data_IF_671537854653
#
_entry.id   IF_671537854653
#
_cell.length_a   1.000
_cell.length_b   1.000
_cell.length_c   1.000
_cell.angle_alpha   90.00
_cell.angle_beta   90.00
_cell.angle_gamma   90.00
#
_symmetry.space_group_name_H-M   'P 1'
#
loop_
_entity.id
_entity.type
_entity.pdbx_description
1 polymer ?
#
# COMPACT_ATOMS: atom_id res chain seq x y z
N UNK A 1 -26.45 -15.74 -19.15
CA UNK A 1 -25.50 -16.32 -18.08
C UNK A 1 -24.80 -17.33 -18.77
N UNK A 2 -22.94 -16.64 -19.20
CA UNK A 2 -22.35 -17.90 -19.46
C UNK A 2 -22.11 -18.40 -18.28
N UNK A 3 -22.49 -19.99 -18.62
CA UNK A 3 -21.94 -20.84 -17.62
C UNK A 3 -20.55 -20.52 -16.77
N UNK A 4 -20.34 -20.56 -15.42
CA UNK A 4 -19.46 -20.31 -14.65
C UNK A 4 -18.35 -21.33 -14.59
N UNK A 5 -16.60 -20.74 -15.15
CA UNK A 5 -15.89 -21.97 -15.40
C UNK A 5 -15.77 -22.24 -13.81
N UNK A 6 -15.04 -23.52 -13.36
CA UNK A 6 -14.59 -24.46 -12.25
C UNK A 6 -13.59 -23.52 -11.33
N UNK A 7 -13.91 -24.18 -10.60
CA UNK A 7 -12.67 -23.40 -9.84
C UNK A 7 -11.68 -23.78 -9.59
N UNK A 8 -10.34 -22.81 -10.00
CA UNK A 8 -8.67 -23.12 -10.15
C UNK A 8 -8.50 -24.24 -8.79
N UNK A 9 -9.21 -24.02 -7.10
CA UNK A 9 -8.59 -23.97 -5.77
C UNK A 9 -9.84 -25.13 -5.08
N UNK A 10 -10.00 -25.89 -6.08
CA UNK A 10 -11.07 -26.97 -5.43
C UNK A 10 -10.77 -27.84 -4.50
N UNK A 11 -11.60 -28.44 -3.51
CA UNK A 11 -11.19 -29.31 -2.59
C UNK A 11 -10.04 -30.42 -2.66
N UNK A 12 -9.83 -30.99 -4.19
CA UNK A 12 -8.80 -31.40 -4.25
C UNK A 12 -7.51 -31.17 -4.53
N UNK A 13 -7.56 -29.49 -4.73
CA UNK A 13 -5.86 -28.99 -5.27
C UNK A 13 -5.74 -28.75 -3.95
N UNK A 14 -6.83 -27.63 -3.03
CA UNK A 14 -6.52 -26.89 -1.51
C UNK A 14 -7.30 -28.49 -0.84
N UNK A 15 -6.27 -28.88 0.35
CA UNK A 15 -6.78 -29.75 1.01
C UNK A 15 -7.20 -28.80 1.80
N UNK A 16 -8.49 -29.90 3.15
CA UNK A 16 -8.22 -29.14 4.49
C UNK A 16 -7.02 -28.98 5.17
N UNK A 17 -6.41 -27.97 5.77
CA UNK A 17 -5.60 -27.59 6.77
C UNK A 17 -5.10 -29.15 7.59
N UNK A 18 -4.41 -29.43 8.02
CA UNK A 18 -4.04 -30.65 9.43
C UNK A 18 -4.80 -30.15 10.45
N UNK A 19 -5.02 -30.63 11.57
CA UNK A 19 -5.85 -30.15 12.90
C UNK A 19 -4.41 -29.54 13.50
N UNK A 20 -4.66 -27.76 14.05
CA UNK A 20 -3.66 -27.51 14.71
C UNK A 20 -4.01 -27.85 16.36
N UNK A 21 -3.50 -28.30 17.05
CA UNK A 21 -3.91 -28.21 18.47
C UNK A 21 -4.39 -26.86 19.16
N UNK A 22 -4.84 -25.96 18.56
CA UNK A 22 -5.52 -25.03 19.06
C UNK A 22 -6.88 -24.93 19.00
N UNK A 23 -6.97 -25.37 17.57
CA UNK A 23 -8.73 -25.99 17.02
C UNK A 23 -9.07 -27.14 17.54
N UNK A 24 -8.17 -28.38 17.44
CA UNK A 24 -8.40 -29.37 18.79
C UNK A 24 -9.13 -29.05 20.00
N UNK A 25 -8.95 -28.05 20.39
CA UNK A 25 -9.83 -27.79 21.29
C UNK A 25 -11.24 -27.56 21.30
N UNK A 26 -11.41 -26.57 19.87
CA UNK A 26 -12.74 -26.31 19.21
C UNK A 26 -13.63 -27.53 19.13
N UNK A 27 -12.58 -28.35 18.52
CA UNK A 27 -12.90 -29.41 18.29
C UNK A 27 -13.89 -30.71 19.45
N UNK A 28 -12.68 -30.68 20.51
CA UNK A 28 -13.17 -31.22 21.92
C UNK A 28 -14.29 -30.57 22.46
N UNK A 29 -14.76 -29.02 22.37
CA UNK A 29 -15.65 -28.79 22.69
C UNK A 29 -16.76 -29.00 21.95
N UNK A 30 -16.85 -28.76 20.56
CA UNK A 30 -17.94 -29.46 19.78
C UNK A 30 -18.20 -30.92 20.12
N UNK A 31 -17.36 -32.05 20.58
CA UNK A 31 -17.72 -33.34 20.84
C UNK A 31 -17.83 -33.09 22.12
N UNK A 32 -17.61 -32.11 23.07
CA UNK A 32 -18.41 -32.83 24.36
C UNK A 32 -19.92 -32.71 24.57
N UNK A 33 -20.46 -33.52 25.26
CA UNK A 33 -21.80 -33.98 25.30
C UNK A 33 -22.51 -32.93 26.02
N UNK A 34 -21.75 -32.24 27.09
CA UNK A 34 -22.30 -31.65 28.08
C UNK A 34 -23.02 -30.36 27.78
N UNK A 35 -24.20 -30.15 28.62
CA UNK A 35 -25.09 -29.25 28.42
C UNK A 35 -24.79 -27.51 28.91
N UNK A 36 -23.70 -28.06 29.92
CA UNK A 36 -22.75 -26.43 30.52
C UNK A 36 -21.40 -26.04 29.59
N UNK A 37 -21.52 -27.08 28.69
CA UNK A 37 -19.75 -26.44 27.68
C UNK A 37 -19.86 -24.65 27.56
N UNK A 38 -19.16 -24.19 27.44
CA UNK A 38 -18.70 -23.08 27.33
C UNK A 38 -17.46 -22.89 26.30
N UNK A 39 -17.56 -22.06 25.02
CA UNK A 39 -16.83 -21.72 24.14
C UNK A 39 -16.07 -20.02 24.29
N UNK A 40 -14.74 -20.75 24.52
CA UNK A 40 -13.75 -19.68 25.20
C UNK A 40 -12.63 -19.46 24.41
N UNK A 41 -12.81 -20.14 23.22
CA UNK A 41 -11.20 -20.18 22.17
C UNK A 41 -10.77 -20.28 20.96
N UNK A 42 -11.99 -19.47 20.66
CA UNK A 42 -12.32 -18.48 19.11
C UNK A 42 -13.77 -17.27 19.72
N UNK A 43 -12.86 -16.36 19.89
CA UNK A 43 -13.56 -14.67 19.67
C UNK A 43 -14.23 -14.95 18.48
N UNK A 44 -15.48 -15.35 18.03
CA UNK A 44 -15.98 -15.11 16.62
C UNK A 44 -17.38 -14.93 16.76
N UNK A 45 -18.17 -14.42 16.16
CA UNK A 45 -19.89 -14.04 16.54
C UNK A 45 -20.56 -14.95 16.09
N UNK A 46 -21.71 -15.10 16.81
CA UNK A 46 -22.48 -16.46 16.93
C UNK A 46 -23.75 -16.02 16.98
N UNK A 47 -24.62 -17.05 16.25
CA UNK A 47 -26.03 -16.79 15.93
C UNK A 47 -26.80 -16.78 17.43
N UNK A 48 -28.20 -16.89 17.85
CA UNK A 48 -29.31 -16.71 18.78
C UNK A 48 -29.14 -18.02 19.59
N UNK A 49 -28.76 -19.27 18.07
CA UNK A 49 -27.69 -20.63 18.77
C UNK A 49 -26.78 -21.01 18.73
N UNK A 50 -26.11 -19.84 19.08
CA UNK A 50 -24.79 -20.26 19.68
C UNK A 50 -23.62 -20.67 18.26
N UNK A 51 -24.31 -20.67 17.32
CA UNK A 51 -23.93 -21.18 16.12
C UNK A 51 -22.61 -20.40 14.97
N UNK A 52 -21.75 -20.52 14.94
CA UNK A 52 -20.91 -19.56 13.98
C UNK A 52 -22.25 -19.17 13.01
N UNK A 53 -22.19 -17.11 13.06
CA UNK A 53 -23.02 -16.62 12.00
C UNK A 53 -22.75 -15.89 11.10
N UNK A 54 -22.29 -17.10 10.08
CA UNK A 54 -21.60 -16.67 8.61
C UNK A 54 -22.81 -15.80 7.75
N UNK A 55 -22.55 -14.66 7.59
CA UNK A 55 -23.45 -13.72 6.69
C UNK A 55 -23.43 -14.52 5.33
N UNK A 56 -25.22 -14.72 4.76
CA UNK A 56 -25.19 -15.37 3.31
C UNK A 56 -24.11 -14.74 2.57
N UNK A 57 -23.55 -13.49 2.29
CA UNK A 57 -22.72 -13.23 1.44
C UNK A 57 -21.10 -13.56 1.87
N UNK A 58 -21.05 -14.17 2.47
CA UNK A 58 -19.61 -14.22 3.59
C UNK A 58 -19.66 -16.14 3.19
N UNK A 59 -20.33 -16.66 2.77
CA UNK A 59 -20.68 -17.75 1.79
C UNK A 59 -20.15 -18.32 0.85
N UNK A 60 -19.66 -17.69 0.24
CA UNK A 60 -18.86 -17.20 -1.16
C UNK A 60 -17.30 -16.85 -1.20
N UNK A 61 -16.92 -15.98 0.67
CA UNK A 61 -15.71 -15.48 0.54
C UNK A 61 -14.93 -15.22 1.53
N UNK A 62 -13.90 -16.22 1.33
CA UNK A 62 -13.04 -16.10 2.81
C UNK A 62 -12.33 -14.45 2.80
N UNK A 63 -12.66 -14.07 4.19
CA UNK A 63 -11.92 -12.60 4.28
C UNK A 63 -11.18 -13.18 5.55
N UNK A 64 -9.83 -12.32 5.33
CA UNK A 64 -8.50 -12.55 6.59
C UNK A 64 -7.94 -11.26 6.42
N UNK A 65 -8.04 -10.79 7.93
CA UNK A 65 -7.66 -9.29 8.25
C UNK A 65 -6.11 -9.42 8.09
N UNK A 66 -5.41 -8.23 7.61
CA UNK A 66 -4.16 -8.55 7.34
C UNK A 66 -3.37 -7.03 7.51
N UNK A 67 -1.91 -7.23 7.75
CA UNK A 67 -1.22 -6.27 7.97
C UNK A 67 -1.37 -4.93 6.41
N UNK A 68 -2.44 -4.65 6.55
CA UNK A 68 -2.47 -3.88 5.74
C UNK A 68 -2.36 -4.24 3.81
N UNK A 69 -2.69 -3.70 2.57
CA UNK A 69 -2.64 -4.37 1.35
C UNK A 69 -1.51 -4.70 1.18
N UNK A 70 -0.07 -4.50 1.96
CA UNK A 70 0.88 -5.42 1.53
C UNK A 70 0.73 -7.08 2.13
N UNK A 71 0.04 -7.11 3.26
CA UNK A 71 0.21 -8.25 4.04
C UNK A 71 -1.05 -8.97 3.05
N UNK A 72 -1.96 -8.24 2.44
CA UNK A 72 -2.96 -8.95 1.86
C UNK A 72 -2.16 -9.33 0.32
N UNK A 73 -1.90 -9.02 -0.33
CA UNK A 73 -0.88 -9.06 -1.71
C UNK A 73 -0.39 -10.25 -1.40
N UNK A 74 0.86 -10.13 -0.27
CA UNK A 74 1.76 -11.11 0.04
C UNK A 74 0.70 -12.79 0.51
N UNK A 75 -0.43 -12.40 1.49
CA UNK A 75 -0.95 -13.78 1.39
C UNK A 75 -1.32 -14.30 0.58
N UNK A 76 -2.31 -13.77 0.03
CA UNK A 76 -2.61 -13.69 -1.71
C UNK A 76 -1.25 -14.50 -2.35
N UNK A 77 -0.45 -13.75 -2.65
CA UNK A 77 0.97 -14.91 -3.52
C UNK A 77 1.28 -16.07 -2.91
N UNK A 78 1.35 -15.53 -1.21
CA UNK A 78 1.57 -17.27 -0.94
C UNK A 78 1.43 -18.40 -0.49
N UNK A 79 -0.05 -18.03 -0.92
CA UNK A 79 -1.21 -18.88 -1.47
C UNK A 79 -1.02 -19.42 -2.69
N UNK A 80 -1.27 -18.50 -3.18
CA UNK A 80 -1.20 -18.84 -4.96
C UNK A 80 0.36 -19.65 -5.71
N UNK A 81 1.14 -19.31 -4.53
CA UNK A 81 2.74 -20.21 -4.81
C UNK A 81 2.64 -21.44 -4.22
N UNK A 82 1.93 -21.98 -2.92
CA UNK A 82 1.59 -22.89 -2.77
C UNK A 82 0.64 -23.86 -3.00
N UNK A 83 -0.61 -23.31 -3.38
CA UNK A 83 -1.80 -24.29 -3.83
C UNK A 83 -2.04 -24.14 -5.14
N UNK A 84 -1.66 -23.30 -6.19
CA UNK A 84 -2.11 -23.15 -7.23
C UNK A 84 -1.79 -25.10 -8.22
N UNK A 85 -2.63 -24.82 -8.63
CA UNK A 85 -2.83 -26.52 -9.00
C UNK A 85 -1.44 -26.34 -10.24
N UNK A 86 -1.45 -25.72 -10.95
CA UNK A 86 -0.56 -25.93 -12.85
C UNK A 86 0.95 -25.73 -11.91
N UNK A 87 1.51 -26.84 -12.56
CA UNK A 87 3.18 -27.08 -12.27
C UNK A 87 3.91 -26.98 -13.66
N UNK A 88 4.83 -25.99 -14.22
CA UNK A 88 5.47 -24.69 -13.26
C UNK A 88 3.63 -24.24 -12.93
N UNK A 89 3.96 -23.24 -11.15
CA UNK A 89 3.22 -21.94 -11.09
C UNK A 89 3.08 -21.29 -12.34
N UNK A 90 1.56 -20.29 -12.08
CA UNK A 90 1.12 -19.71 -13.45
C UNK A 90 1.94 -18.44 -12.78
N UNK A 91 3.04 -17.44 -14.51
CA UNK A 91 3.36 -16.53 -14.29
C UNK A 91 2.24 -15.12 -14.15
N UNK A 92 2.62 -14.41 -12.86
CA UNK A 92 1.82 -13.55 -12.43
C UNK A 92 2.25 -11.94 -13.16
N UNK A 93 1.47 -11.63 -14.05
CA UNK A 93 1.29 -10.36 -15.09
C UNK A 93 0.93 -9.11 -14.20
N UNK A 94 1.96 -8.24 -14.32
CA UNK A 94 1.58 -7.41 -13.52
C UNK A 94 1.47 -5.65 -14.76
N UNK A 95 0.75 -4.68 -14.55
CA UNK A 95 0.90 -3.45 -15.48
C UNK A 95 2.86 -2.98 -15.48
N UNK A 96 2.68 -2.69 -16.71
CA UNK A 96 3.51 -1.89 -17.10
C UNK A 96 3.37 -0.26 -17.01
N UNK A 97 3.68 0.70 -16.52
CA UNK A 97 4.78 0.13 -14.84
C UNK A 97 3.51 0.07 -13.98
N UNK A 98 3.81 -0.73 -12.70
CA UNK A 98 3.01 -0.93 -11.27
C UNK A 98 3.65 -0.19 -10.01
N UNK A 99 3.02 -0.02 -8.95
CA UNK A 99 3.57 -0.26 -7.53
C UNK A 99 4.72 -1.25 -7.36
N UNK A 100 5.87 -0.34 -7.32
CA UNK A 100 7.07 -0.76 -7.38
C UNK A 100 7.01 -2.34 -6.48
N UNK A 101 6.64 -2.25 -4.98
CA UNK A 101 6.68 -3.49 -4.27
C UNK A 101 6.07 -4.28 -4.75
N UNK A 102 4.87 -4.65 -5.45
CA UNK A 102 4.37 -5.79 -6.09
C UNK A 102 5.87 -6.86 -6.98
N UNK A 103 6.85 -6.77 -7.35
CA UNK A 103 7.84 -7.06 -7.89
C UNK A 103 8.33 -7.95 -6.42
N UNK A 104 8.67 -7.21 -5.46
CA UNK A 104 9.19 -8.05 -4.55
C UNK A 104 8.29 -8.83 -3.50
N UNK A 105 7.32 -8.46 -3.71
CA UNK A 105 6.42 -9.17 -2.39
C UNK A 105 6.45 -10.25 -3.05
N UNK A 106 6.09 -10.21 -4.48
CA UNK A 106 5.35 -11.78 -5.78
C UNK A 106 6.89 -12.60 -6.04
N UNK A 107 8.27 -11.84 -5.79
CA UNK A 107 9.35 -13.04 -6.12
C UNK A 107 9.88 -13.65 -4.91
N UNK A 108 9.73 -12.93 -3.61
CA UNK A 108 9.75 -13.40 -2.34
C UNK A 108 9.11 -14.72 -1.97
N UNK A 109 8.04 -14.70 -2.56
CA UNK A 109 7.16 -16.01 -2.39
C UNK A 109 7.57 -17.18 -3.96
N UNK A 110 8.59 -16.77 -4.98
CA UNK A 110 8.96 -17.83 -5.58
C UNK A 110 7.68 -17.89 -7.22
N UNK A 111 6.93 -16.81 -7.30
CA UNK A 111 5.90 -16.29 -8.41
C UNK A 111 6.92 -15.95 -8.99
N UNK A 112 6.85 -16.55 -10.41
CA UNK A 112 7.41 -15.91 -11.65
C UNK A 112 6.55 -14.90 -12.29
N UNK A 113 6.90 -13.26 -12.24
CA UNK A 113 6.46 -12.32 -13.05
C UNK A 113 7.14 -11.88 -14.59
N UNK A 114 5.72 -11.11 -15.01
CA UNK A 114 5.86 -10.87 -16.30
C UNK A 114 4.97 -9.46 -16.45
N UNK A 115 4.87 -8.79 -17.41
CA UNK A 115 4.50 -7.51 -17.75
C UNK A 115 3.63 -7.18 -18.59
N UNK A 116 2.56 -6.79 -18.74
CA UNK A 116 1.33 -6.55 -19.71
C UNK A 116 1.43 -4.79 -20.12
N UNK A 117 1.32 -3.95 -20.74
CA UNK A 117 1.71 -2.49 -21.54
C UNK A 117 0.35 -2.31 -20.94
N UNK A 118 0.46 -1.04 -20.19
CA UNK A 118 -0.50 0.02 -19.49
C UNK A 118 -0.46 1.32 -20.32
N UNK A 119 0.90 1.73 -20.11
CA UNK A 119 0.50 3.38 -19.93
C UNK A 119 1.54 3.60 -21.34
N UNK A 120 1.19 4.74 -22.28
CA UNK A 120 2.01 5.16 -23.18
C UNK A 120 2.35 6.80 -22.86
N UNK A 121 3.50 7.01 -22.48
CA UNK A 121 4.22 8.14 -22.52
C UNK A 121 3.88 9.44 -23.40
N UNK A 122 4.04 8.74 -24.83
CA UNK A 122 3.87 9.86 -25.88
C UNK A 122 1.92 9.93 -25.55
N UNK A 123 1.24 9.50 -25.41
CA UNK A 123 -0.05 9.84 -25.01
C UNK A 123 -0.36 10.49 -24.00
N UNK A 124 0.72 9.90 -22.55
CA UNK A 124 0.53 10.33 -21.04
C UNK A 124 -0.91 8.97 -20.39
N UNK A 125 -1.83 8.43 -21.20
CA UNK A 125 -3.04 7.65 -20.73
C UNK A 125 -3.10 6.81 -21.00
N UNK A 126 -4.04 5.75 -21.36
CA UNK A 126 -3.88 4.32 -21.16
C UNK A 126 -3.89 4.17 -22.79
N UNK A 127 -2.51 2.73 -22.82
CA UNK A 127 -2.43 1.82 -24.00
C UNK A 127 -3.74 0.60 -24.15
N UNK A 128 -4.87 0.91 -24.32
CA UNK A 128 -5.84 -0.06 -24.19
C UNK A 128 -5.61 -1.15 -24.88
N UNK A 129 -5.18 -1.26 -26.16
CA UNK A 129 -5.08 -1.51 -27.15
C UNK A 129 -4.06 -2.72 -26.82
N UNK A 130 -2.53 -2.28 -26.44
CA UNK A 130 -1.65 -3.04 -25.98
C UNK A 130 -2.07 -3.88 -24.57
N UNK A 131 -2.59 -3.49 -23.75
CA UNK A 131 -2.64 -4.15 -22.42
C UNK A 131 -3.82 -4.94 -22.90
N UNK A 132 -5.07 -5.10 -23.77
CA UNK A 132 -5.57 -5.90 -24.08
C UNK A 132 -5.19 -7.12 -24.58
N UNK A 133 -4.26 -6.71 -25.81
CA UNK A 133 -3.13 -7.71 -26.96
C UNK A 133 -2.40 -8.78 -25.49
N UNK A 134 -1.33 -7.67 -25.01
CA UNK A 134 -0.50 -8.27 -23.95
C UNK A 134 -0.76 -9.53 -22.90
N UNK A 135 -2.19 -9.11 -22.57
CA UNK A 135 -3.53 -10.11 -21.55
C UNK A 135 -3.59 -11.19 -22.45
N UNK A 136 -4.49 -10.39 -23.62
CA UNK A 136 -4.46 -11.88 -24.46
C UNK A 136 -3.92 -13.04 -25.04
N UNK A 137 -2.71 -12.42 -25.05
CA UNK A 137 -1.33 -13.62 -25.46
C UNK A 137 -0.68 -14.10 -24.45
N UNK A 138 -0.83 -13.81 -22.86
CA UNK A 138 -0.51 -14.21 -21.81
C UNK A 138 -1.00 -15.75 -21.92
N UNK A 139 -0.17 -16.64 -21.54
CA UNK A 139 -0.86 -17.97 -21.59
C UNK A 139 -1.69 -18.58 -20.61
N UNK A 140 -2.63 -19.16 -21.22
CA UNK A 140 -4.22 -19.30 -20.53
C UNK A 140 -3.86 -19.72 -18.79
N UNK A 141 -4.81 -19.50 -18.01
CA UNK A 141 -4.88 -19.19 -16.47
C UNK A 141 -3.56 -18.48 -16.09
N UNK A 142 -2.84 -17.89 -16.55
CA UNK A 142 -2.03 -16.88 -15.84
C UNK A 142 -2.79 -16.32 -14.88
N UNK A 143 -2.38 -15.91 -13.57
CA UNK A 143 -2.69 -14.29 -12.67
C UNK A 143 -2.54 -13.21 -13.58
N UNK A 144 -3.48 -12.32 -13.47
CA UNK A 144 -3.32 -10.83 -13.77
C UNK A 144 -3.42 -9.86 -12.73
N UNK A 145 -2.73 -9.51 -12.19
CA UNK A 145 -2.51 -7.89 -10.97
C UNK A 145 -3.32 -7.05 -11.63
N UNK A 146 -4.61 -6.81 -10.94
CA UNK A 146 -5.62 -5.68 -11.31
C UNK A 146 -5.41 -4.44 -10.22
N UNK A 147 -5.25 -2.80 -10.49
CA UNK A 147 -5.42 -1.68 -9.78
C UNK A 147 -7.13 -1.51 -9.81
N UNK A 148 -7.81 -1.84 -8.68
CA UNK A 148 -8.94 -1.27 -8.70
C UNK A 148 -9.71 -0.05 -9.39
N UNK A 149 -8.86 0.36 -8.98
CA UNK A 149 -9.16 2.78 -8.84
C UNK A 149 -7.43 2.54 -8.73
N UNK A 150 -7.49 4.49 -8.92
CA UNK A 150 -6.27 5.01 -8.76
C UNK A 150 -4.95 4.44 -9.38
N UNK A 151 -4.62 3.69 -10.44
CA UNK A 151 -3.83 2.97 -10.34
C UNK A 151 -2.25 3.49 -10.22
N UNK A 152 -1.54 2.77 -9.53
CA UNK A 152 -0.41 3.37 -8.63
C UNK A 152 0.96 2.86 -9.60
N UNK A 153 1.76 3.54 -10.27
CA UNK A 153 1.84 4.89 -9.87
C UNK A 153 1.09 5.98 -10.83
N UNK A 154 0.41 5.79 -12.16
CA UNK A 154 -0.21 6.42 -12.87
C UNK A 154 -0.89 7.33 -12.96
N UNK A 155 -2.23 6.82 -12.02
CA UNK A 155 -3.38 7.56 -11.93
C UNK A 155 -4.16 7.71 -13.35
N UNK A 156 -3.92 7.04 -14.19
CA UNK A 156 -4.70 6.06 -15.19
C UNK A 156 -5.39 4.99 -14.63
N UNK A 157 -6.89 5.29 -15.04
CA UNK A 157 -7.92 4.14 -14.64
C UNK A 157 -8.02 3.81 -16.20
N UNK A 158 -9.02 2.72 -16.15
CA UNK A 158 -10.10 1.92 -16.93
C UNK A 158 -11.47 2.32 -16.90
N UNK A 159 -12.13 3.06 -18.05
CA UNK A 159 -13.48 2.63 -18.12
C UNK A 159 -14.21 1.89 -17.68
N UNK A 160 -15.90 2.25 -17.34
CA UNK A 160 -16.29 1.00 -17.26
C UNK A 160 -16.57 0.07 -18.70
N UNK A 161 -16.44 0.35 -19.96
CA UNK A 161 -16.71 -0.40 -21.27
C UNK A 161 -15.44 -1.31 -21.29
N UNK A 162 -13.95 -0.36 -21.13
CA UNK A 162 -12.56 -1.19 -20.86
C UNK A 162 -13.00 -2.15 -20.41
N UNK A 163 -12.85 -1.98 -18.98
CA UNK A 163 -13.15 -3.31 -17.96
C UNK A 163 -13.77 -4.52 -18.57
N UNK A 164 -15.25 -4.39 -18.98
CA UNK A 164 -16.28 -4.94 -19.83
C UNK A 164 -15.38 -6.38 -20.59
N UNK A 165 -14.33 -5.60 -21.99
CA UNK A 165 -13.87 -5.62 -22.75
C UNK A 165 -12.57 -6.39 -22.16
N UNK A 166 -12.10 -6.10 -20.67
CA UNK A 166 -11.14 -6.66 -20.25
C UNK A 166 -11.39 -8.14 -19.81
N UNK A 167 -12.63 -8.24 -18.89
CA UNK A 167 -13.47 -9.50 -18.59
C UNK A 167 -13.64 -10.37 -19.40
N UNK A 168 -13.60 -10.21 -20.47
CA UNK A 168 -13.78 -10.97 -21.88
C UNK A 168 -12.96 -11.78 -22.09
N UNK A 169 -11.85 -11.08 -22.36
CA UNK A 169 -10.26 -11.44 -22.92
C UNK A 169 -10.01 -12.42 -21.71
N UNK A 170 -10.36 -12.06 -20.30
CA UNK A 170 -9.38 -12.53 -19.05
C UNK A 170 -10.61 -14.14 -18.87
N UNK A 171 -11.63 -13.76 -19.06
CA UNK A 171 -12.44 -15.42 -19.44
C UNK A 171 -11.81 -16.11 -20.40
N UNK A 172 -12.09 -15.71 -21.06
CA UNK A 172 -11.68 -16.68 -22.67
C UNK A 172 -10.50 -17.33 -22.57
N UNK A 173 -9.28 -16.61 -21.93
CA UNK A 173 -8.28 -17.11 -21.85
C UNK A 173 -7.90 -18.01 -19.92
N UNK A 174 -8.93 -17.39 -19.73
CA UNK A 174 -9.30 -18.42 -18.41
C UNK A 174 -8.78 -18.16 -17.03
N UNK A 175 -8.05 -16.47 -17.05
CA UNK A 175 -6.90 -15.78 -16.60
C UNK A 175 -7.55 -15.76 -14.88
N UNK A 176 -6.36 -15.68 -13.87
CA UNK A 176 -7.31 -15.83 -12.94
C UNK A 176 -7.24 -14.10 -12.21
N UNK A 177 -8.12 -13.21 -11.75
CA UNK A 177 -7.61 -12.13 -11.39
C UNK A 177 -7.29 -11.93 -10.11
N UNK A 178 -6.46 -10.94 -10.01
CA UNK A 178 -5.81 -10.61 -8.77
C UNK A 178 -6.21 -9.16 -8.24
N UNK A 179 -6.89 -8.52 -7.49
CA UNK A 179 -7.47 -6.99 -7.35
C UNK A 179 -6.47 -6.58 -6.03
N UNK A 180 -5.41 -5.65 -6.53
CA UNK A 180 -5.44 -4.46 -5.30
C UNK A 180 -5.90 -3.44 -5.51
N UNK A 181 -6.69 -2.98 -4.32
CA UNK A 181 -7.67 -2.22 -3.27
C UNK A 181 -7.22 -1.40 -2.59
N UNK A 182 -6.23 -0.24 -2.95
CA UNK A 182 -5.41 0.70 -1.70
C UNK A 182 -6.24 2.22 -1.87
N UNK A 183 -7.04 2.49 -2.66
CA UNK A 183 -7.58 3.43 -2.98
C UNK A 183 -9.35 4.04 -2.80
N UNK A 184 -9.82 2.76 -2.90
CA UNK A 184 -11.29 2.95 -2.83
C UNK A 184 -11.86 4.08 -1.43
N UNK A 185 -12.81 4.56 -2.73
CA UNK A 185 -13.57 6.42 -2.17
C UNK A 185 -12.88 7.10 -2.32
N UNK A 186 -11.09 7.24 -2.35
CA UNK A 186 -10.13 7.77 -2.53
C UNK A 186 -9.89 8.41 -3.67
N UNK A 187 -10.35 7.59 -4.76
CA UNK A 187 -10.04 8.03 -6.43
C UNK A 187 -11.44 8.94 -6.90
N UNK A 188 -12.56 8.52 -6.61
CA UNK A 188 -13.81 9.37 -7.29
C UNK A 188 -14.45 10.03 -6.04
N UNK A 189 -14.32 9.73 -4.75
CA UNK A 189 -14.97 10.64 -3.58
C UNK A 189 -16.22 8.97 -3.26
N UNK A 190 -16.31 8.08 -4.10
CA UNK A 190 -17.65 7.41 -3.95
C UNK A 190 -16.24 5.85 -4.44
N UNK A 191 -17.71 5.09 -2.75
CA UNK A 191 -16.74 4.13 -2.66
C UNK A 191 -17.41 2.91 -3.74
N UNK A 192 -18.61 2.83 -3.80
CA UNK A 192 -19.35 2.07 -4.60
C UNK A 192 -18.56 2.20 -6.58
N UNK A 193 -18.65 3.36 -6.90
CA UNK A 193 -17.72 3.66 -7.96
C UNK A 193 -16.34 3.02 -8.29
N UNK A 194 -15.68 3.38 -7.25
CA UNK A 194 -14.27 2.79 -6.94
C UNK A 194 -14.30 1.24 -6.80
N UNK A 195 -15.06 0.55 -6.34
CA UNK A 195 -15.18 -0.89 -5.85
C UNK A 195 -15.77 -1.82 -7.21
N UNK A 196 -16.49 -0.89 -8.63
CA UNK A 196 -17.22 -1.22 -10.01
C UNK A 196 -16.57 -2.33 -10.45
N UNK A 197 -14.87 -2.06 -10.75
CA UNK A 197 -14.76 -3.24 -11.47
C UNK A 197 -14.50 -4.51 -10.61
N UNK A 198 -14.54 -4.93 -9.09
CA UNK A 198 -14.20 -5.52 -8.54
C UNK A 198 -15.67 -6.64 -8.99
N UNK A 199 -16.77 -5.60 -8.64
CA UNK A 199 -17.98 -6.18 -7.98
C UNK A 199 -18.11 -6.74 -9.62
N UNK A 200 -18.27 -5.85 -10.47
CA UNK A 200 -18.52 -7.00 -12.15
C UNK A 200 -17.67 -7.51 -12.57
N UNK A 201 -16.32 -8.51 -11.76
CA UNK A 201 -15.75 -9.19 -11.97
C UNK A 201 -16.88 -10.76 -11.39
N UNK A 202 -17.32 -10.37 -9.86
CA UNK A 202 -17.50 -11.17 -9.29
C UNK A 202 -18.98 -11.38 -10.10
N UNK A 203 -20.18 -10.55 -10.45
CA UNK A 203 -21.38 -10.45 -11.11
C UNK A 203 -21.07 -11.58 -12.17
N UNK A 204 -19.99 -10.85 -13.16
CA UNK A 204 -19.36 -11.76 -14.21
C UNK A 204 -18.94 -13.62 -13.73
N UNK A 205 -18.96 -13.90 -12.11
CA UNK A 205 -18.96 -15.26 -11.93
C UNK A 205 -17.28 -15.52 -11.64
N UNK A 206 -16.74 -15.02 -11.78
CA UNK A 206 -14.90 -15.13 -11.76
C UNK A 206 -14.62 -15.60 -10.31
N UNK A 207 -14.00 -16.49 -10.36
CA UNK A 207 -12.95 -16.80 -8.90
C UNK A 207 -11.86 -16.03 -8.98
N UNK A 208 -11.75 -15.39 -8.07
CA UNK A 208 -10.62 -14.18 -8.12
C UNK A 208 -10.01 -13.75 -6.21
N UNK A 209 -8.81 -12.83 -6.07
CA UNK A 209 -8.58 -12.75 -4.83
C UNK A 209 -8.77 -10.59 -4.96
N UNK A 210 -8.53 -10.11 -3.63
CA UNK A 210 -8.81 -8.81 -3.28
C UNK A 210 -8.29 -8.29 -1.90
N UNK A 211 -6.67 -7.65 -2.60
CA UNK A 211 -5.79 -7.54 -1.37
C UNK A 211 -6.68 -6.02 -0.92
N UNK A 212 -7.22 -5.57 0.16
CA UNK A 212 -7.63 -4.11 0.37
C UNK A 212 -6.89 -3.77 1.47
N UNK A 213 -6.72 -1.73 1.59
CA UNK A 213 -6.13 -1.35 2.19
C UNK A 213 -6.85 -0.54 2.83
N UNK A 214 -6.50 0.24 3.96
CA UNK A 214 -7.29 1.28 4.88
C UNK A 214 -6.30 2.07 5.24
N UNK A 215 -5.08 1.96 4.91
CA UNK A 215 -4.24 2.81 4.69
C UNK A 215 -4.69 4.49 4.25
N UNK A 216 -4.92 4.33 3.40
CA UNK A 216 -5.33 6.28 2.57
C UNK A 216 -6.73 6.51 3.00
N UNK A 217 -8.07 5.71 2.81
CA UNK A 217 -9.07 5.96 2.88
C UNK A 217 -9.63 6.30 4.18
N UNK A 218 -8.78 5.38 5.16
CA UNK A 218 -9.11 5.16 6.76
C UNK A 218 -8.05 6.64 7.23
N UNK A 219 -6.85 6.87 6.48
CA UNK A 219 -5.65 7.77 6.93
C UNK A 219 -5.43 6.52 8.19
N UNK A 220 -5.57 5.50 8.40
CA UNK A 220 -4.59 4.58 9.10
C UNK A 220 -3.13 3.79 8.98
N UNK A 221 -2.08 4.63 8.00
CA UNK A 221 -0.84 4.45 7.38
C UNK A 221 -0.02 3.57 8.21
N UNK A 222 -0.20 4.26 9.55
CA UNK A 222 1.17 3.08 10.66
C UNK A 222 -0.18 2.04 11.00
N UNK A 223 -1.08 1.97 11.26
CA UNK A 223 -2.32 0.89 12.22
C UNK A 223 -1.95 -0.06 11.27
N UNK A 224 -1.75 -0.30 10.22
CA UNK A 224 -1.43 -1.12 9.24
C UNK A 224 -2.93 -2.06 8.95
N UNK A 225 -3.85 -1.33 9.12
CA UNK A 225 -5.35 -2.17 8.68
C UNK A 225 -5.58 -2.25 7.33
N UNK A 226 -6.44 -3.75 6.92
CA UNK A 226 -6.17 -4.05 5.82
C UNK A 226 -7.24 -5.40 6.05
N UNK A 227 -7.47 -6.24 4.45
CA UNK A 227 -8.05 -7.13 4.45
C UNK A 227 -7.49 -7.88 3.10
N UNK A 228 -7.51 -9.61 3.45
CA UNK A 228 -7.19 -10.35 2.06
C UNK A 228 -8.69 -10.98 1.78
N UNK A 229 -9.20 -10.92 0.74
CA UNK A 229 -10.61 -11.39 -0.09
C UNK A 229 -10.05 -12.79 -0.77
N UNK A 230 -10.91 -13.68 -0.63
CA UNK A 230 -10.41 -14.93 -1.99
C UNK A 230 -12.24 -15.34 -1.62
N UNK A 231 -12.91 -14.93 -3.18
CA UNK A 231 -13.78 -15.20 -3.32
C UNK A 231 -13.93 -16.34 -4.57
N UNK A 232 -14.58 -17.77 -3.90
CA UNK A 232 -15.06 -18.79 -4.82
C UNK A 232 -15.60 -18.72 -5.96
N UNK A 233 -14.85 -19.74 -7.15
CA UNK A 233 -16.15 -19.51 -8.13
C UNK A 233 -17.42 -19.87 -8.11
N UNK A 234 -18.48 -19.64 -8.14
CA UNK A 234 -19.88 -19.68 -8.01
C UNK A 234 -20.34 -21.25 -8.76
N UNK A 235 -20.70 -21.78 -7.38
CA UNK A 235 -20.56 -23.37 -8.26
C UNK A 235 -21.65 -24.29 -7.01
N UNK A 236 -21.65 -25.50 -6.62
CA UNK A 236 -21.90 -26.04 -5.86
C UNK A 236 -21.67 -26.08 -4.91
N UNK A 237 -20.01 -26.61 -5.19
CA UNK A 237 -19.15 -27.21 -4.43
C UNK A 237 -18.01 -25.56 -4.06
N UNK A 238 -18.44 -24.50 -3.69
CA UNK A 238 -18.28 -23.49 -3.87
C UNK A 238 -18.13 -23.07 -1.89
N UNK A 239 -19.06 -23.88 -1.18
CA UNK A 239 -18.92 -23.76 0.09
C UNK A 239 -17.81 -24.41 0.87
N UNK A 240 -17.83 -25.87 0.53
CA UNK A 240 -16.44 -26.19 0.80
C UNK A 240 -15.39 -26.27 0.17
N UNK A 241 -14.69 -25.33 -0.64
CA UNK A 241 -13.69 -25.50 -1.51
C UNK A 241 -13.76 -23.88 -0.80
N UNK A 242 -14.61 -22.80 -0.76
CA UNK A 242 -14.14 -21.49 0.12
C UNK A 242 -13.88 -22.09 1.77
N UNK A 243 -14.22 -22.94 2.78
CA UNK A 243 -13.92 -23.81 3.76
C UNK A 243 -12.29 -24.20 3.78
N UNK A 244 -11.93 -24.93 2.62
CA UNK A 244 -10.49 -25.38 2.35
C UNK A 244 -9.62 -24.23 2.18
N UNK A 245 -10.10 -23.33 1.58
CA UNK A 245 -9.08 -21.95 0.98
C UNK A 245 -8.91 -21.24 2.66
N UNK A 246 -9.94 -21.14 3.50
CA UNK A 246 -9.96 -20.41 4.42
C UNK A 246 -9.13 -21.39 5.58
N UNK A 247 -9.27 -22.32 5.87
CA UNK A 247 -8.50 -23.08 6.40
C UNK A 247 -7.00 -23.01 6.29
N UNK A 248 -6.79 -22.60 5.16
CA UNK A 248 -5.34 -23.09 4.93
C UNK A 248 -4.69 -21.36 4.92
N UNK A 249 -6.00 -20.92 4.74
CA UNK A 249 -5.02 -18.86 4.39
C UNK A 249 -4.95 -19.13 5.90
N UNK A 250 -5.61 -19.30 7.16
CA UNK A 250 -5.31 -19.46 8.68
C UNK A 250 -4.01 -19.79 8.85
N UNK A 251 -3.48 -20.92 9.04
CA UNK A 251 -2.37 -21.49 8.46
C UNK A 251 -1.24 -20.50 8.58
N UNK A 252 -1.41 -20.25 7.03
CA UNK A 252 -0.22 -19.71 6.21
C UNK A 252 -0.26 -17.89 7.56
N UNK A 253 -1.49 -17.62 7.51
CA UNK A 253 -0.93 -16.50 8.17
C UNK A 253 -0.58 -16.61 10.19
N UNK A 254 -1.30 -17.96 10.71
CA UNK A 254 -0.67 -17.88 11.80
C UNK A 254 0.40 -18.28 11.56
N UNK A 255 1.38 -18.84 10.83
CA UNK A 255 3.00 -19.05 11.00
C UNK A 255 3.89 -17.99 10.87
N UNK A 256 3.23 -17.06 10.13
CA UNK A 256 4.04 -15.58 9.48
C UNK A 256 3.80 -14.69 10.92
N UNK A 257 2.56 -14.48 10.99
CA UNK A 257 1.73 -12.85 11.94
C UNK A 257 1.87 -13.15 13.38
N UNK A 258 0.87 -14.90 13.33
CA UNK A 258 0.29 -15.19 14.72
C UNK A 258 -1.28 -14.52 14.48
N UNK A 259 -1.44 -13.45 14.58
CA UNK A 259 -2.83 -12.68 14.37
C UNK A 259 -2.48 -11.08 14.14
N UNK A 260 -3.14 -10.36 13.34
CA UNK A 260 -3.12 -9.22 13.31
C UNK A 260 -3.26 -8.42 13.81
N UNK A 261 -2.99 -6.67 13.93
CA UNK A 261 -2.78 -5.31 14.97
C UNK A 261 -4.36 -5.10 14.95
N UNK A 262 -4.79 -5.35 16.39
CA UNK A 262 -6.17 -5.22 16.79
C UNK A 262 -6.40 -3.53 16.64
N UNK A 263 -5.50 -2.28 17.26
CA UNK A 263 -6.00 -1.55 16.95
C UNK A 263 -7.20 -0.63 15.85
N UNK A 264 -5.94 -0.34 14.97
CA UNK A 264 -6.75 -0.24 13.69
C UNK A 264 -7.44 -0.80 12.69
N UNK A 265 -7.64 -2.09 13.06
CA UNK A 265 -9.05 -3.01 12.76
C UNK A 265 -10.34 -2.73 13.55
N UNK A 266 -10.20 -1.99 14.91
CA UNK A 266 -11.34 -1.94 15.74
C UNK A 266 -11.73 -0.54 15.02
N UNK A 267 -10.74 0.72 14.95
CA UNK A 267 -11.10 2.09 14.57
C UNK A 267 -12.03 2.10 13.62
N UNK A 268 -11.59 0.86 12.57
CA UNK A 268 -11.73 0.92 10.98
C UNK A 268 -13.43 0.25 10.87
N UNK A 269 -13.41 -0.77 12.29
CA UNK A 269 -14.91 -1.80 12.61
C UNK A 269 -15.86 -0.71 13.34
N UNK A 270 -15.33 0.26 13.62
CA UNK A 270 -16.45 1.36 14.37
C UNK A 270 -16.95 1.92 13.81
N UNK A 271 -16.44 2.71 12.77
CA UNK A 271 -16.81 3.53 11.77
C UNK A 271 -17.42 2.71 10.86
N UNK A 272 -17.05 1.51 10.35
CA UNK A 272 -17.99 0.98 9.36
C UNK A 272 -19.54 0.24 9.79
N UNK A 273 -19.27 0.40 11.47
CA UNK A 273 -20.64 -0.61 11.63
C UNK A 273 -21.19 1.01 12.73
N UNK A 274 -21.03 1.69 12.49
CA UNK A 274 -21.91 3.15 13.17
C UNK A 274 -22.05 3.71 12.23
N UNK A 275 -23.71 4.03 11.48
CA UNK A 275 -24.18 4.82 11.00
C UNK A 275 -23.93 6.60 10.51
N UNK A 276 -23.41 7.01 11.86
CA UNK A 276 -23.18 8.10 12.01
C UNK A 276 -21.98 8.64 11.30
N UNK A 277 -20.83 7.66 12.00
CA UNK A 277 -19.72 7.57 11.67
C UNK A 277 -19.24 7.41 10.36
N UNK A 278 -20.17 6.51 9.87
CA UNK A 278 -19.53 5.96 8.16
C UNK A 278 -20.36 7.08 7.30
N UNK A 279 -21.25 7.79 8.13
CA UNK A 279 -21.62 9.02 7.32
C UNK A 279 -20.84 9.92 7.28
N UNK A 280 -20.13 10.72 8.15
CA UNK A 280 -19.20 11.08 8.37
C UNK A 280 -17.94 11.04 7.34
N UNK A 281 -17.36 9.51 7.89
CA UNK A 281 -16.41 9.12 6.92
C UNK A 281 -16.43 9.21 5.09
N UNK A 282 -17.85 9.19 4.94
CA UNK A 282 -17.72 9.05 3.47
C UNK A 282 -17.86 10.70 2.77
N UNK A 283 -18.43 11.56 3.88
CA UNK A 283 -17.85 13.14 3.71
C UNK A 283 -16.41 13.56 3.63
N UNK A 284 -15.85 12.69 4.82
CA UNK A 284 -14.19 13.20 4.44
C UNK A 284 -13.64 12.41 3.42
N UNK A 285 -14.28 11.12 2.96
CA UNK A 285 -13.70 10.97 2.01
C UNK A 285 -13.63 11.78 0.54
N UNK A 286 -15.29 12.47 0.57
CA UNK A 286 -15.58 13.55 -0.69
C UNK A 286 -14.90 14.49 -0.37
N UNK A 287 -14.71 15.10 0.84
CA UNK A 287 -13.56 16.52 0.96
C UNK A 287 -12.26 16.01 0.30
N UNK A 288 -11.41 14.78 0.74
CA UNK A 288 -9.86 14.52 0.50
C UNK A 288 -10.13 14.37 -0.94
N UNK A 289 -10.80 13.24 -1.77
CA UNK A 289 -11.16 13.84 -3.27
C UNK A 289 -11.33 14.46 -4.25
N UNK A 290 -12.15 15.59 -3.68
CA UNK A 290 -12.12 17.07 -3.94
C UNK A 290 -11.21 17.76 -3.72
N UNK A 291 -10.58 17.85 -2.60
CA UNK A 291 -9.60 18.66 -2.75
C UNK A 291 -8.04 18.24 -3.47
N UNK A 292 -8.06 17.04 -3.68
CA UNK A 292 -7.09 16.49 -5.01
C UNK A 292 -6.94 17.07 -6.05
N UNK A 293 -8.74 17.03 -6.54
CA UNK A 293 -9.14 17.49 -7.89
C UNK A 293 -9.08 18.77 -8.20
N UNK A 294 -9.22 19.81 -6.65
CA UNK A 294 -9.25 21.14 -7.26
C UNK A 294 -7.03 21.18 -6.96
N UNK A 295 -6.50 20.50 -6.60
CA UNK A 295 -5.09 20.98 -6.84
C UNK A 295 -4.40 20.56 -7.82
N UNK A 296 -5.43 19.75 -8.34
CA UNK A 296 -5.13 19.21 -10.47
C UNK A 296 -5.55 20.03 -11.10
N UNK A 297 -6.56 20.73 -10.73
CA UNK A 297 -7.37 21.75 -11.69
C UNK A 297 -6.13 23.18 -11.30
N UNK A 298 -6.01 23.60 -10.45
CA UNK A 298 -5.31 24.56 -10.15
C UNK A 298 -3.95 24.46 -10.38
N UNK A 299 -3.13 23.43 -10.44
CA UNK A 299 -2.04 23.39 -11.04
C UNK A 299 -1.61 23.63 -12.75
N UNK A 300 -2.76 22.89 -13.39
CA UNK A 300 -2.89 22.74 -14.81
C UNK A 300 -3.53 24.44 -15.25
N UNK A 301 -4.52 24.64 -14.76
CA UNK A 301 -4.59 26.47 -14.95
C UNK A 301 -3.68 27.28 -15.08
N UNK A 302 -2.60 27.52 -13.94
CA UNK A 302 -1.14 28.01 -13.53
C UNK A 302 -0.57 27.40 -14.73
N UNK A 303 -0.31 26.51 -14.91
CA UNK A 303 0.71 26.05 -16.28
C UNK A 303 0.23 26.54 -17.46
N UNK A 304 -1.32 26.47 -17.94
CA UNK A 304 -1.46 27.09 -18.99
C UNK A 304 -1.61 28.74 -18.97
N UNK A 305 -1.76 29.64 -17.99
CA UNK A 305 -1.78 30.69 -18.07
C UNK A 305 -0.21 31.54 -17.83
N UNK A 306 0.21 30.51 -17.53
CA UNK A 306 2.21 31.05 -17.66
C UNK A 306 2.60 30.99 -19.66
N UNK A 307 2.05 30.08 -20.21
CA UNK A 307 1.98 29.37 -21.48
C UNK A 307 2.61 28.62 -21.50
N UNK A 308 3.08 27.59 -20.45
CA UNK A 308 3.98 26.57 -20.13
C UNK A 308 4.30 25.26 -21.47
N UNK A 309 5.07 25.03 -22.23
CA UNK A 309 5.34 24.66 -23.35
C UNK A 309 4.36 23.49 -23.54
N UNK A 310 3.65 22.30 -24.35
CA UNK A 310 3.00 21.15 -24.29
C UNK A 310 1.53 21.36 -23.54
N UNK A 311 1.02 20.38 -23.42
CA UNK A 311 -0.29 20.16 -22.61
C UNK A 311 -0.58 19.50 -21.44
N UNK A 312 -1.30 20.21 -20.55
CA UNK A 312 -1.41 19.48 -18.58
C UNK A 312 -2.50 19.37 -18.96
N UNK A 313 -3.69 18.86 -19.72
CA UNK A 313 -4.91 18.03 -19.55
C UNK A 313 -4.61 16.55 -18.74
N UNK A 314 -3.34 15.92 -19.15
CA UNK A 314 -3.23 14.79 -18.38
C UNK A 314 -3.38 14.77 -16.96
N UNK A 315 -3.02 15.66 -16.38
CA UNK A 315 -3.12 16.06 -14.52
C UNK A 315 -4.08 16.24 -14.13
N UNK A 316 -5.50 16.89 -14.95
CA UNK A 316 -6.91 16.86 -14.31
C UNK A 316 -7.21 15.71 -14.80
N UNK A 317 -7.24 14.07 -15.99
CA UNK A 317 -7.41 13.60 -16.71
C UNK A 317 -7.11 12.07 -15.73
N UNK A 318 -5.87 12.36 -15.38
CA UNK A 318 -5.80 11.33 -14.13
C UNK A 318 -6.42 11.20 -12.84
N UNK A 319 -6.71 10.09 -12.45
CA UNK A 319 -7.37 10.22 -10.69
C UNK A 319 -6.64 9.89 -9.92
N UNK A 320 -6.99 9.55 -8.81
CA UNK A 320 -6.08 9.27 -7.26
C UNK A 320 -5.09 10.66 -6.94
N UNK A 321 -4.26 9.68 -5.99
CA UNK A 321 -2.88 10.77 -5.52
C UNK A 321 -1.79 11.05 -6.27
N UNK A 322 -1.73 10.73 -7.46
CA UNK A 322 -0.58 10.37 -8.39
C UNK A 322 -0.51 11.13 -9.67
N UNK A 323 -0.23 11.45 -10.55
CA UNK A 323 0.01 12.37 -11.60
C UNK A 323 0.96 11.85 -12.17
N UNK A 324 1.08 11.41 -13.50
CA UNK A 324 2.34 11.15 -14.34
C UNK A 324 2.81 12.00 -14.94
N UNK A 325 3.74 13.07 -15.00
CA UNK A 325 3.94 14.75 -15.70
C UNK A 325 4.41 14.19 -16.81
N UNK A 326 4.95 13.07 -17.13
CA UNK A 326 6.15 13.15 -18.46
C UNK A 326 7.12 14.45 -18.38
N UNK A 327 7.99 14.70 -17.25
CA UNK A 327 8.99 14.98 -17.03
C UNK A 327 9.96 14.27 -17.29
N UNK A 328 11.33 14.87 -17.58
CA UNK A 328 12.56 14.07 -17.57
C UNK A 328 13.56 13.89 -16.87
N UNK A 329 13.96 12.83 -16.29
CA UNK A 329 14.42 13.05 -15.32
C UNK A 329 15.77 13.95 -14.98
N UNK A 330 16.78 14.74 -16.33
CA UNK A 330 17.10 15.96 -15.65
C UNK A 330 16.39 17.09 -15.51
N UNK A 331 14.79 17.49 -15.95
CA UNK A 331 13.69 18.31 -15.38
C UNK A 331 13.62 18.11 -14.04
N UNK A 332 13.37 17.10 -13.61
CA UNK A 332 13.43 16.17 -11.81
C UNK A 332 14.80 16.61 -10.90
N UNK A 333 15.87 16.10 -11.58
CA UNK A 333 17.02 16.79 -10.82
C UNK A 333 17.15 18.42 -10.74
N UNK A 334 16.71 19.13 -11.75
CA UNK A 334 17.21 20.45 -12.07
C UNK A 334 15.64 21.19 -11.09
N UNK A 335 14.67 20.65 -10.83
CA UNK A 335 13.52 20.60 -9.67
C UNK A 335 13.91 20.25 -8.20
N UNK A 336 14.81 19.56 -8.20
CA UNK A 336 15.17 19.19 -7.13
C UNK A 336 16.53 20.50 -6.39
N UNK A 337 17.34 20.60 -7.93
CA UNK A 337 17.88 21.00 -7.31
C UNK A 337 18.49 22.58 -6.99
N UNK A 338 17.62 23.39 -8.04
CA UNK A 338 17.21 24.64 -8.06
C UNK A 338 16.39 25.38 -7.51
N UNK A 339 15.32 24.29 -7.22
CA UNK A 339 13.86 24.97 -6.61
C UNK A 339 13.65 23.79 -5.67
N UNK A 340 14.24 23.07 -5.03
CA UNK A 340 13.76 22.24 -3.87
C UNK A 340 12.66 21.73 -3.92
N UNK A 341 12.21 21.07 -4.89
CA UNK A 341 10.77 20.51 -5.38
C UNK A 341 11.14 18.79 -6.06
N UNK A 342 10.56 17.94 -5.02
CA UNK A 342 11.17 16.67 -4.75
C UNK A 342 9.58 15.83 -5.40
N UNK A 343 10.29 15.13 -5.99
CA UNK A 343 9.50 14.14 -7.59
C UNK A 343 10.24 12.06 -7.66
N UNK A 344 9.44 11.23 -7.12
CA UNK A 344 9.86 10.27 -7.92
C UNK A 344 10.68 10.60 -8.86
N UNK A 345 11.74 9.86 -9.08
CA UNK A 345 13.07 9.62 -10.28
C UNK A 345 12.21 8.89 -11.17
N UNK A 346 11.65 7.82 -11.00
CA UNK A 346 10.91 6.32 -12.27
C UNK A 346 10.21 5.68 -11.34
N UNK A 347 9.27 5.60 -12.16
CA UNK A 347 8.66 6.69 -12.97
C UNK A 347 8.58 7.76 -12.46
N UNK A 348 8.16 9.30 -13.23
CA UNK A 348 8.01 10.71 -12.96
C UNK A 348 6.93 10.80 -12.08
N UNK A 349 6.71 11.05 -11.09
CA UNK A 349 5.14 10.79 -10.36
C UNK A 349 5.01 12.02 -9.58
N UNK A 350 4.59 12.92 -9.82
CA UNK A 350 4.07 14.15 -8.38
C UNK A 350 2.80 13.90 -8.05
N UNK A 351 3.18 13.73 -6.92
CA UNK A 351 1.92 13.48 -5.22
C UNK A 351 1.18 14.12 -5.06
N UNK A 352 0.13 14.36 -5.23
CA UNK A 352 -0.76 15.03 -4.61
C UNK A 352 -0.99 14.95 -3.15
N UNK A 353 -0.66 16.24 -2.57
CA UNK A 353 -0.90 16.51 -1.26
C UNK A 353 -1.43 17.54 -0.68
N UNK A 354 -3.00 16.84 -0.33
CA UNK A 354 -4.08 17.35 1.04
C UNK A 354 -3.37 18.51 1.86
N UNK A 355 -3.08 19.96 1.65
CA UNK A 355 -2.36 20.51 2.42
C UNK A 355 -3.32 21.68 2.58
N UNK A 356 -3.52 22.68 3.81
CA UNK A 356 -4.93 23.38 3.76
C UNK A 356 -4.26 25.13 3.51
N UNK A 357 -2.95 24.81 3.70
CA UNK A 357 -2.20 26.50 3.67
C UNK A 357 -1.87 27.04 2.17
N UNK A 358 -2.58 27.89 1.65
CA UNK A 358 -2.25 28.44 0.57
C UNK A 358 -2.03 29.76 0.26
N UNK A 359 -1.39 30.56 1.78
CA UNK A 359 -1.05 32.00 2.01
C UNK A 359 -0.62 32.32 2.72
N UNK A 360 0.49 32.21 2.23
CA UNK A 360 2.02 32.01 3.54
C UNK A 360 3.48 32.17 3.44
N UNK A 361 3.96 32.40 2.10
CA UNK A 361 5.43 32.70 1.87
C UNK A 361 5.76 34.31 1.50
N UNK A 362 6.34 35.40 2.01
CA UNK A 362 6.35 36.55 1.48
C UNK A 362 7.60 36.75 0.75
N UNK A 363 7.12 36.73 -0.51
CA UNK A 363 8.46 37.08 -1.59
C UNK A 363 8.60 38.10 -1.09
N UNK A 364 9.45 38.88 -0.58
CA UNK A 364 10.26 40.31 -0.32
C UNK A 364 10.95 40.27 -1.46
N UNK A 365 10.61 40.71 -2.28
CA UNK A 365 11.72 41.00 -3.14
C UNK A 365 12.29 42.45 -2.94
N UNK A 366 13.28 42.77 -1.90
CA UNK A 366 13.87 44.08 -1.80
C UNK A 366 14.86 44.12 -2.49
N UNK A 367 14.38 44.77 -3.58
CA UNK A 367 15.21 45.66 -4.53
C UNK A 367 16.04 46.77 -4.23
N UNK A 368 17.21 46.74 -3.58
CA UNK A 368 18.27 47.58 -2.70
C UNK A 368 19.74 47.80 -3.25
N UNK A 369 20.30 48.70 -4.13
CA UNK A 369 21.28 49.18 -4.29
C UNK A 369 21.76 49.75 -3.06
N UNK A 370 23.35 49.82 -2.41
CA UNK A 370 23.73 50.55 -2.22
C UNK A 370 25.20 49.57 -1.08
N UNK A 371 26.34 49.90 -1.63
CA UNK A 371 27.56 50.66 -1.31
C UNK A 371 27.87 50.81 0.60
N UNK A 372 29.36 50.57 0.60
CA UNK A 372 30.08 51.00 1.58
C UNK A 372 29.13 52.02 2.99
N UNK A 373 29.85 51.26 4.09
CA UNK A 373 30.26 52.06 5.31
C UNK A 373 29.41 52.00 6.21
N UNK A 374 30.14 51.61 7.91
CA UNK A 374 29.70 52.02 8.93
C UNK A 374 28.17 52.06 9.92
N UNK A 375 27.96 51.15 10.80
CA UNK A 375 28.14 51.52 12.59
C UNK A 375 28.23 50.60 13.23
N UNK A 376 29.11 51.16 14.10
CA UNK A 376 29.53 50.34 15.32
C UNK A 376 28.47 49.65 16.61
N UNK A 377 29.27 49.35 17.14
CA UNK A 377 28.44 49.01 19.08
C UNK A 377 27.37 47.82 18.99
N UNK A 378 28.05 46.41 19.08
CA UNK A 378 27.46 45.96 20.68
C UNK A 378 27.74 44.66 20.25
N UNK A 379 29.35 44.31 20.16
CA UNK A 379 29.66 42.53 20.67
C UNK A 379 31.19 42.67 21.36
N UNK A 380 31.51 43.21 22.54
CA UNK A 380 32.33 42.93 23.15
C UNK A 380 32.17 42.58 24.72
N UNK A 381 31.89 41.86 25.06
CA UNK A 381 32.66 41.34 26.67
C UNK A 381 32.24 39.59 26.77
N UNK A 382 33.61 39.36 26.79
CA UNK A 382 34.25 37.95 27.45
C UNK A 382 34.28 36.65 27.38
N UNK A 383 34.60 35.78 26.46
CA UNK A 383 36.79 35.88 26.47
C UNK A 383 36.62 34.03 26.89
N UNK A 384 37.47 33.39 25.99
CA UNK A 384 38.03 32.08 26.62
C UNK A 384 38.95 32.47 27.64
N UNK A 385 39.65 31.22 27.85
CA UNK A 385 41.03 30.50 26.96
C UNK A 385 40.94 28.95 27.30
N UNK A 386 41.54 27.72 26.82
CA UNK A 386 42.64 28.28 25.31
C UNK A 386 42.73 26.25 25.22
N UNK A 387 43.27 26.46 24.14
CA UNK A 387 44.08 25.00 23.31
C UNK A 387 45.66 24.81 23.64
N UNK A 388 45.80 23.53 24.45
CA UNK A 388 47.08 23.39 23.79
C UNK A 388 47.27 22.21 23.33
N UNK A 389 47.86 21.88 22.06
CA UNK A 389 48.32 20.51 21.15
C UNK A 389 49.22 19.33 22.12
N UNK A 390 49.21 18.38 21.64
CA UNK A 390 50.00 17.33 21.52
C UNK A 390 49.63 16.03 20.45
N UNK A 391 50.84 15.75 19.81
CA UNK A 391 51.10 14.67 19.04
C UNK A 391 50.45 13.37 19.44
N UNK A 392 50.51 12.24 18.45
CA UNK A 392 50.13 10.98 18.98
C UNK A 392 51.38 10.18 17.31
N UNK A 393 52.56 9.23 18.37
CA UNK A 393 52.82 8.41 17.41
C UNK A 393 52.20 6.70 17.92
N UNK A 394 52.37 6.02 16.61
CA UNK A 394 51.93 4.82 16.22
C UNK A 394 52.52 3.89 17.21
N UNK A 395 51.64 2.47 17.13
CA UNK A 395 52.20 1.12 16.77
C UNK A 395 51.73 -0.20 18.15
N UNK A 396 51.51 -1.01 17.82
CA UNK A 396 51.70 -2.45 18.23
C UNK A 396 51.10 -3.51 19.18
N UNK A 397 50.03 -4.53 18.45
CA UNK A 397 50.13 -5.91 18.95
C UNK A 397 50.24 -6.58 20.25
N UNK A 398 48.93 -7.56 20.63
CA UNK A 398 48.93 -8.96 20.70
C UNK A 398 47.82 -9.39 22.25
N UNK A 399 46.78 -9.91 22.07
CA UNK A 399 46.65 -11.14 22.00
C UNK A 399 46.22 -11.39 23.93
N UNK A 400 44.91 -11.91 24.16
CA UNK A 400 44.45 -13.65 25.50
C UNK A 400 44.50 -12.80 26.62
N UNK A 401 43.37 -13.49 27.27
CA UNK A 401 43.25 -14.56 27.95
C UNK A 401 41.68 -14.88 28.60
N UNK A 402 41.22 -16.16 28.37
CA UNK A 402 39.78 -16.56 29.19
C UNK A 402 40.27 -16.62 30.51
N UNK A 403 39.13 -16.30 31.22
CA UNK A 403 38.93 -17.64 32.49
C UNK A 403 37.76 -17.07 33.18
N UNK A 404 36.79 -18.24 33.66
CA UNK A 404 35.63 -18.66 34.61
C UNK A 404 35.94 -18.54 36.08
N UNK A 405 34.68 -17.82 36.62
CA UNK A 405 34.36 -18.86 37.55
C UNK A 405 32.55 -18.05 38.51
N UNK A 406 32.28 -19.36 38.69
CA UNK A 406 30.97 -19.34 40.19
C UNK A 406 31.03 -18.70 40.84
N UNK A 407 30.24 -18.16 41.85
CA UNK A 407 28.72 -18.22 41.97
C UNK A 407 28.36 -17.31 43.77
N UNK A 408 27.02 -17.33 43.78
CA UNK A 408 26.45 -16.96 44.87
C UNK A 408 24.90 -16.20 45.43
N UNK A 409 24.32 -16.18 45.51
CA UNK A 409 22.83 -16.23 46.64
C UNK A 409 22.65 -14.80 47.28
N UNK A 410 21.31 -13.82 46.85
CA UNK A 410 20.66 -13.21 47.76
C UNK A 410 20.74 -12.23 48.92
N UNK A 411 19.46 -11.52 48.60
CA UNK A 411 18.88 -10.41 49.33
C UNK A 411 18.93 -8.76 49.16
N UNK A 412 18.55 -8.15 48.96
CA UNK A 412 17.69 -6.88 49.40
C UNK A 412 17.87 -5.61 50.03
N UNK A 413 18.29 -4.94 49.16
CA UNK A 413 17.87 -3.30 50.06
C UNK A 413 17.67 -2.21 48.51
N UNK A 414 16.38 -1.33 48.61
CA UNK A 414 15.97 -0.37 47.57
C UNK A 414 17.26 0.93 47.18
N UNK A 415 17.82 0.81 46.40
CA UNK A 415 18.11 1.82 45.57
C UNK A 415 17.56 2.46 44.28
N UNK A 416 16.92 3.68 44.57
CA UNK A 416 16.86 4.24 43.40
C UNK A 416 17.97 4.62 42.75
N UNK A 417 18.86 4.20 41.33
CA UNK A 417 19.22 4.97 40.94
C UNK A 417 19.37 4.93 39.44
N UNK A 418 19.43 5.98 39.31
CA UNK A 418 19.60 6.91 37.79
C UNK A 418 20.31 6.08 37.05
N UNK A 419 20.72 5.59 35.94
CA UNK A 419 21.27 5.21 34.49
C UNK A 419 21.48 6.65 33.82
N UNK A 420 22.08 6.92 33.21
CA UNK A 420 22.49 7.82 32.26
C UNK A 420 23.06 6.91 30.95
N UNK A 421 21.93 6.60 29.84
CA UNK A 421 22.69 5.52 28.82
C UNK A 421 23.63 6.55 27.48
N UNK A 422 24.84 6.92 27.49
CA UNK A 422 25.37 7.44 26.01
C UNK A 422 25.30 5.78 25.25
N UNK A 423 25.60 6.39 23.68
CA UNK A 423 26.02 5.92 23.17
C UNK A 423 26.57 4.21 22.40
N UNK A 424 25.71 3.66 21.35
CA UNK A 424 26.39 3.31 20.54
C UNK A 424 24.99 2.89 19.49
N UNK A 425 25.34 3.70 18.12
CA UNK A 425 26.18 3.34 17.28
C UNK A 425 25.36 2.17 16.58
N UNK A 426 24.84 2.98 15.04
CA UNK A 426 25.25 2.51 14.13
C UNK A 426 25.33 1.09 13.36
N UNK A 427 24.10 0.64 12.79
CA UNK A 427 23.57 0.04 12.15
C UNK A 427 22.18 -0.05 11.70
N UNK A 428 21.68 0.95 10.86
CA UNK A 428 20.15 1.09 10.42
C UNK A 428 20.18 1.93 9.22
N UNK A 429 21.20 1.70 8.35
CA UNK A 429 21.39 2.21 6.89
C UNK A 429 21.39 0.79 5.76
N UNK A 430 19.81 0.79 5.57
CA UNK A 430 19.71 0.12 4.06
C UNK A 430 17.70 0.05 3.92
N UNK A 431 17.31 1.14 2.88
CA UNK A 431 16.35 0.94 2.78
C UNK A 431 15.39 1.05 3.63
N UNK A 432 14.55 1.81 4.22
CA UNK A 432 13.11 2.25 4.66
C UNK A 432 12.54 3.42 3.77
N UNK A 433 12.08 3.20 2.46
CA UNK A 433 11.48 4.32 1.71
C UNK A 433 9.83 3.94 2.33
N UNK A 434 9.63 4.65 3.30
CA UNK A 434 8.27 4.90 4.38
C UNK A 434 8.83 6.27 4.82
N UNK A 435 8.57 7.17 3.95
CA UNK A 435 8.15 8.84 4.62
C UNK A 435 6.94 9.05 5.57
N UNK A 436 7.66 8.98 6.37
CA UNK A 436 6.77 9.66 7.58
C UNK A 436 6.30 11.24 6.88
N UNK A 437 5.00 10.56 6.40
CA UNK A 437 3.89 12.31 6.21
C UNK A 437 4.19 13.08 7.54
N UNK A 438 5.27 14.45 7.26
CA UNK A 438 5.97 15.28 8.03
C UNK A 438 5.60 16.20 6.92
N UNK A 439 4.36 16.61 7.11
CA UNK A 439 4.09 18.10 6.77
C UNK A 439 4.68 18.91 6.17
N UNK A 440 4.95 19.36 5.00
CA UNK A 440 5.04 21.00 4.34
C UNK A 440 4.27 20.92 3.40
N UNK A 441 3.59 22.15 3.20
CA UNK A 441 2.50 22.28 2.14
C UNK A 441 3.43 22.61 0.89
N UNK A 442 3.06 22.36 -0.34
CA UNK A 442 3.14 22.66 -1.89
C UNK A 442 2.55 23.79 -1.87
N UNK A 443 3.72 24.98 -2.57
CA UNK A 443 3.18 26.22 -2.79
C UNK A 443 3.15 25.81 -4.28
N UNK A 444 2.30 25.95 -5.10
CA UNK A 444 2.23 25.49 -6.25
C UNK A 444 2.42 26.78 -7.53
N UNK A 445 2.52 27.88 -6.97
CA UNK A 445 2.98 29.23 -7.80
C UNK A 445 4.61 29.06 -8.47
N UNK A 446 4.91 28.22 -7.04
CA UNK A 446 6.63 27.98 -7.30
C UNK A 446 6.34 26.45 -8.14
N UNK A 447 5.52 25.24 -8.18
CA UNK A 447 5.89 24.64 -9.19
C UNK A 447 5.66 24.86 -10.38
N UNK A 448 4.63 26.01 -10.42
CA UNK A 448 4.38 26.44 -11.95
C UNK A 448 5.15 26.51 -12.42
N UNK A 449 5.59 27.97 -11.32
CA UNK A 449 6.65 28.82 -11.99
C UNK A 449 8.21 28.18 -12.64
N UNK A 450 8.64 26.99 -11.39
CA UNK A 450 9.71 26.03 -11.70
C UNK A 450 9.40 25.26 -12.70
N UNK A 451 8.28 24.95 -13.31
CA UNK A 451 7.98 23.82 -14.42
C UNK A 451 8.11 24.61 -15.59
N UNK A 452 7.05 26.01 -15.41
CA UNK A 452 7.61 27.09 -16.93
C UNK A 452 9.13 27.26 -17.23
N UNK A 453 10.25 27.39 -16.41
CA UNK A 453 11.36 27.67 -16.37
C UNK A 453 12.03 26.67 -17.19
N UNK A 454 11.69 24.87 -16.89
CA UNK A 454 12.47 24.37 -17.05
C UNK A 454 12.04 23.35 -19.00
N UNK A 455 10.91 24.20 -19.18
CA UNK A 455 10.59 23.92 -20.60
C UNK A 455 11.12 24.87 -21.36
N UNK A 456 11.56 26.10 -20.66
CA UNK A 456 12.84 26.79 -21.99
C UNK A 456 14.02 26.13 -21.71
N UNK A 457 14.20 25.34 -21.23
CA UNK A 457 16.31 25.49 -21.10
C UNK A 457 16.71 24.05 -21.63
N UNK A 458 15.54 23.75 -22.60
CA UNK A 458 15.76 22.37 -22.96
C UNK A 458 15.79 23.11 -24.88
#
# INVERSE_FOLDING_TARGET
>A
MGSASPSVFSTSVVPAAPEDPLFGLAQAFRNDPSDKKVDLVIGAYRDDNAKPWILPVVRKVATFQTISGTGAVHLGALFLAKFHPANPKPTVYLSNPTWANHNQIFTNVGLSLATYPYFDAKTKGLNFDGMLNGIREAPAGSVILLHACAHNPTGVDLTQDQWKQLAVVMRERRHFPFFDTAYQGFASGDLNRDAWAVRYFIEQGFELCVAQSFAKNFGLYGQRAGAFHFVSAPGATAKNDIANVASQLAILQRSEISNPPAYGAQIASRILNDATLFAEWEEDLRTMSGRIAEMRKGLRERLEAKGTPGTWNHVTDQIGMFSFTGLSEAQVKLLREKWHIYMVSSPLVLIFRAADDWTGYPVGISVGSRSQATWNDQANRHARPRMAESRWPASTHITSTTSQRQSTVSSGRHRKIHFPVPFFIDAMSTLFVIQIAVIYPLNIDQVSASLMRINNVV
#
